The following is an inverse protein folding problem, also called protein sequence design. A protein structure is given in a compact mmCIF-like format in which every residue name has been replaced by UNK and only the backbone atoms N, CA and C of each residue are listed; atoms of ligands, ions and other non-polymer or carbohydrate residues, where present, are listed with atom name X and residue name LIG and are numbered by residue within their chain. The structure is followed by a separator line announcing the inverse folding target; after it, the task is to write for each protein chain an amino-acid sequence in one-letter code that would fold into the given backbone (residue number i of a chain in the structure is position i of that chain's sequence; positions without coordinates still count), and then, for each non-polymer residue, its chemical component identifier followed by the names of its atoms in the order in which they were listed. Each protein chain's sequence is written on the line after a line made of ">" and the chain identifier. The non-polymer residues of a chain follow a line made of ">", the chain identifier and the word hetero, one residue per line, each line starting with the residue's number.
data_IF_593571081449
#
_entry.id   IF_593571081449
#
_cell.length_a   1.000
_cell.length_b   1.000
_cell.length_c   1.000
_cell.angle_alpha   90.00
_cell.angle_beta   90.00
_cell.angle_gamma   90.00
#
_symmetry.space_group_name_H-M   'P 1'
#
loop_
_entity.id
_entity.type
_entity.pdbx_description
1 polymer ?
#
# COMPACT_ATOMS: atom_id res chain seq x y z
N UNK A 1 -2.45 0.47 20.83
CA UNK A 1 -1.55 1.05 21.99
C UNK A 1 -0.07 0.24 22.33
N UNK A 2 0.90 1.08 22.50
CA UNK A 2 2.31 1.13 23.07
C UNK A 2 2.26 1.40 24.64
N UNK A 3 2.54 0.51 25.54
CA UNK A 3 2.95 0.91 26.63
C UNK A 3 1.61 1.85 27.85
N UNK A 4 0.38 1.59 27.31
CA UNK A 4 -0.91 1.74 27.57
C UNK A 4 -0.91 3.46 27.55
N UNK A 5 -0.03 3.85 26.76
CA UNK A 5 -0.15 5.91 26.77
C UNK A 5 -0.90 5.48 25.20
N UNK A 6 -2.08 6.79 24.92
CA UNK A 6 -2.31 7.11 23.58
C UNK A 6 -1.33 7.72 22.81
N UNK A 7 -0.96 6.57 21.36
CA UNK A 7 -0.27 7.57 20.78
C UNK A 7 -0.71 8.62 20.02
N UNK A 8 -0.22 9.81 20.09
CA UNK A 8 -0.93 11.12 19.55
C UNK A 8 -0.10 11.58 18.46
N UNK A 9 -0.78 11.73 17.23
CA UNK A 9 0.04 12.35 16.07
C UNK A 9 0.38 13.79 16.76
N UNK A 10 -0.20 14.49 17.42
CA UNK A 10 -0.67 15.59 18.44
C UNK A 10 0.86 15.19 19.38
N UNK A 11 1.00 14.50 20.16
CA UNK A 11 2.45 14.38 20.95
C UNK A 11 3.69 14.77 20.13
N UNK A 12 3.89 13.48 18.72
CA UNK A 12 4.84 13.78 17.97
C UNK A 12 5.36 15.06 17.49
N UNK A 13 3.90 15.48 17.05
CA UNK A 13 3.95 17.04 16.14
C UNK A 13 5.19 17.99 17.37
N UNK A 14 4.31 18.38 19.19
CA UNK A 14 5.24 19.07 19.29
C UNK A 14 6.68 18.83 19.71
N UNK A 15 7.37 17.84 19.23
CA UNK A 15 8.57 17.31 19.79
C UNK A 15 8.95 17.93 18.09
N UNK A 16 8.68 17.73 16.77
CA UNK A 16 8.87 18.05 15.77
C UNK A 16 9.02 19.98 15.44
N UNK A 17 8.33 20.62 16.24
CA UNK A 17 7.79 22.35 16.27
C UNK A 17 9.57 22.94 16.42
N UNK A 18 10.05 24.12 14.81
CA UNK A 18 10.79 24.47 14.60
C UNK A 18 11.88 23.80 13.69
N UNK A 19 11.38 22.76 13.12
CA UNK A 19 11.43 21.74 12.13
C UNK A 19 11.59 22.24 10.74
N UNK A 20 12.06 22.96 9.74
CA UNK A 20 11.50 23.12 8.75
C UNK A 20 11.25 22.02 8.03
N UNK A 21 12.38 20.91 7.85
CA UNK A 21 12.35 19.79 6.72
C UNK A 21 12.62 18.59 7.94
N UNK A 22 12.14 16.93 7.51
CA UNK A 22 12.36 15.64 8.68
C UNK A 22 12.92 15.16 7.31
N UNK A 23 13.68 14.14 7.93
CA UNK A 23 13.87 12.90 6.87
C UNK A 23 13.59 12.07 7.49
N UNK A 24 12.71 10.80 7.22
CA UNK A 24 12.24 9.34 7.42
C UNK A 24 13.23 8.36 6.80
N UNK A 25 13.68 7.85 7.80
CA UNK A 25 14.54 6.27 7.04
C UNK A 25 12.90 5.47 7.14
N UNK A 26 12.65 5.24 6.40
CA UNK A 26 11.65 4.34 5.90
C UNK A 26 11.61 2.71 5.49
N UNK A 27 12.67 2.14 5.76
CA UNK A 27 12.91 0.87 5.04
C UNK A 27 12.20 -0.13 5.90
N UNK A 28 12.34 0.07 7.04
CA UNK A 28 11.67 -0.60 8.77
C UNK A 28 10.43 0.23 8.67
N UNK A 29 9.76 0.75 8.70
CA UNK A 29 8.64 1.63 8.95
C UNK A 29 7.40 0.65 8.06
N UNK A 30 6.76 0.55 9.03
CA UNK A 30 5.03 -0.17 8.48
C UNK A 30 4.21 1.04 8.11
N UNK A 31 2.95 0.89 7.24
CA UNK A 31 2.36 2.06 6.99
C UNK A 31 1.44 3.09 8.10
N UNK A 32 1.51 2.22 8.95
CA UNK A 32 0.53 2.84 9.94
C UNK A 32 1.95 3.99 10.62
N UNK A 33 2.79 3.72 10.99
CA UNK A 33 3.75 4.10 11.16
C UNK A 33 4.16 5.77 10.80
N UNK A 34 4.44 5.53 9.00
CA UNK A 34 4.54 6.53 7.98
C UNK A 34 3.19 7.80 8.38
N UNK A 35 1.80 6.74 8.08
CA UNK A 35 0.72 7.69 8.45
C UNK A 35 0.69 8.26 9.71
N UNK A 36 1.50 7.93 11.01
CA UNK A 36 1.27 8.83 11.95
C UNK A 36 2.59 9.60 12.19
N UNK A 37 3.12 9.49 11.72
CA UNK A 37 4.39 10.67 11.23
C UNK A 37 3.84 11.91 10.33
N UNK A 38 3.02 11.44 8.68
CA UNK A 38 2.77 12.41 7.91
C UNK A 38 1.38 13.06 8.63
N UNK A 39 0.61 12.64 9.56
CA UNK A 39 -0.41 13.68 10.40
C UNK A 39 0.15 14.53 11.48
N UNK A 40 1.64 13.68 11.86
CA UNK A 40 2.33 14.78 13.13
C UNK A 40 2.73 15.65 12.41
N UNK A 41 3.39 15.62 10.94
CA UNK A 41 4.34 16.83 10.10
C UNK A 41 3.34 17.93 10.29
N UNK A 42 1.66 17.09 9.40
CA UNK A 42 0.80 17.91 9.32
C UNK A 42 0.43 18.98 10.25
N UNK A 43 -0.01 18.51 11.79
CA UNK A 43 -0.09 18.98 12.62
C UNK A 43 0.95 20.20 13.47
N UNK A 44 2.20 20.00 13.02
CA UNK A 44 3.16 20.95 12.85
C UNK A 44 3.25 21.73 11.79
N UNK A 45 2.62 21.72 11.19
CA UNK A 45 2.83 22.69 9.76
C UNK A 45 3.92 22.56 9.19
N UNK A 46 4.58 21.31 9.07
CA UNK A 46 5.60 20.79 8.14
C UNK A 46 5.32 20.21 6.85
N UNK A 47 5.70 20.82 5.73
CA UNK A 47 5.62 20.39 4.70
C UNK A 47 6.68 19.65 3.94
N UNK A 48 7.83 20.05 4.23
CA UNK A 48 8.71 19.45 3.57
C UNK A 48 9.63 18.01 4.25
N UNK A 49 9.38 16.76 3.68
CA UNK A 49 9.64 15.53 4.14
C UNK A 49 10.74 14.76 3.22
N UNK A 50 11.67 14.36 3.53
CA UNK A 50 12.37 12.91 2.73
C UNK A 50 11.88 11.83 3.39
N UNK A 51 12.00 10.68 2.06
CA UNK A 51 12.19 9.12 2.52
C UNK A 51 13.32 9.10 2.36
N UNK A 52 14.06 7.99 3.03
CA UNK A 52 15.21 6.70 2.71
C UNK A 52 14.64 5.68 2.83
N UNK A 53 14.90 5.18 1.45
CA UNK A 53 14.71 3.55 1.80
C UNK A 53 15.88 2.82 1.44
N UNK A 54 16.56 1.73 1.52
CA UNK A 54 17.37 0.92 1.32
C UNK A 54 16.72 -0.28 0.63
N UNK A 55 17.03 -0.62 -0.51
CA UNK A 55 16.25 -1.85 -1.48
C UNK A 55 17.15 -2.79 -0.98
N UNK A 56 16.56 -3.84 -0.73
CA UNK A 56 17.06 -5.09 -0.60
C UNK A 56 17.25 -5.84 -2.07
N UNK A 57 18.62 -6.32 -1.71
CA UNK A 57 19.12 -7.38 -2.73
C UNK A 57 18.42 -8.20 -3.18
N UNK A 58 17.89 -9.25 -2.59
CA UNK A 58 16.93 -10.04 -2.56
C UNK A 58 15.91 -10.55 -1.58
N UNK A 59 15.13 -11.60 -2.13
CA UNK A 59 13.77 -12.02 -1.14
C UNK A 59 14.15 -13.16 -0.96
N UNK A 60 13.72 -13.80 0.12
CA UNK A 60 13.81 -15.32 0.41
C UNK A 60 12.54 -16.13 -0.10
N UNK A 61 12.65 -17.04 -0.75
CA UNK A 61 11.61 -18.10 -1.43
C UNK A 61 11.11 -18.79 -0.06
N UNK A 62 9.89 -19.32 -0.30
CA UNK A 62 9.72 -20.73 0.29
C UNK A 62 10.79 -22.36 -0.26
N UNK A 63 10.50 -22.79 0.66
CA UNK A 63 11.29 -23.82 0.45
C UNK A 63 10.11 -24.76 -0.51
N UNK A 64 10.58 -25.45 -1.63
CA UNK A 64 9.72 -26.27 -2.00
C UNK A 64 8.94 -27.85 -1.04
N UNK A 65 8.02 -27.70 -1.09
CA UNK A 65 7.49 -28.93 -0.62
C UNK A 65 7.22 -30.32 -0.96
N UNK A 66 7.75 -30.84 -2.51
CA UNK A 66 7.53 -31.62 -2.46
C UNK A 66 8.61 -31.63 -4.40
N UNK A 67 9.41 -32.76 -4.61
CA UNK A 67 10.05 -32.62 -6.05
C UNK A 67 9.17 -31.98 -6.93
N UNK A 68 7.56 -32.86 -7.00
CA UNK A 68 6.62 -32.52 -8.06
C UNK A 68 6.24 -31.00 -8.06
N UNK A 69 6.25 -30.35 -6.97
CA UNK A 69 6.03 -28.79 -6.91
C UNK A 69 6.95 -28.04 -7.55
N UNK A 70 7.35 -28.01 -9.32
CA UNK A 70 7.81 -27.70 -9.85
C UNK A 70 7.60 -25.94 -9.05
N UNK A 71 8.82 -25.46 -8.53
CA UNK A 71 8.72 -24.36 -7.69
C UNK A 71 8.11 -23.23 -8.16
N UNK A 72 6.90 -22.90 -7.97
CA UNK A 72 6.04 -21.53 -8.00
C UNK A 72 7.16 -20.49 -7.22
N UNK A 73 7.37 -19.89 -7.82
CA UNK A 73 8.22 -18.89 -6.93
C UNK A 73 7.32 -17.84 -6.05
N UNK A 74 7.13 -18.73 -5.00
CA UNK A 74 6.40 -18.61 -4.30
C UNK A 74 6.75 -18.14 -3.07
N UNK A 75 6.44 -16.98 -2.46
CA UNK A 75 7.01 -15.93 -1.32
C UNK A 75 6.09 -15.99 -0.03
N UNK A 76 7.05 -15.91 1.30
CA UNK A 76 6.48 -16.06 2.23
C UNK A 76 6.80 -14.66 3.44
N UNK A 77 6.76 -13.76 3.03
CA UNK A 77 7.32 -12.64 3.05
C UNK A 77 6.67 -11.91 4.63
N UNK A 78 5.44 -12.12 4.92
CA UNK A 78 4.21 -12.17 5.96
C UNK A 78 3.82 -13.00 6.56
N UNK A 79 3.81 -13.03 7.55
CA UNK A 79 3.13 -13.82 9.05
C UNK A 79 1.51 -13.38 9.20
N UNK A 80 1.56 -11.92 9.12
CA UNK A 80 -0.07 -11.37 9.75
C UNK A 80 -0.31 -10.91 8.44
N UNK A 81 -1.53 -11.16 8.17
CA UNK A 81 -2.55 -11.38 7.07
C UNK A 81 -4.00 -10.55 7.45
N UNK A 82 -4.50 -10.00 9.21
CA UNK A 82 -5.66 -9.86 9.17
C UNK A 82 -6.16 -8.74 8.75
N UNK A 83 -7.04 -8.36 7.99
CA UNK A 83 -7.21 -7.01 7.28
C UNK A 83 -8.89 -6.61 8.42
N UNK A 84 -7.93 -5.04 8.90
CA UNK A 84 -7.96 -4.23 9.90
C UNK A 84 -7.89 -2.88 9.28
N UNK A 85 -8.78 -2.00 9.52
CA UNK A 85 -8.92 -0.51 9.56
C UNK A 85 -8.09 0.28 10.05
N UNK A 86 -6.87 1.29 9.41
CA UNK A 86 -6.42 1.90 10.47
C UNK A 86 -7.43 2.86 10.95
N UNK A 87 -7.14 3.59 11.96
CA UNK A 87 -8.14 4.21 12.85
C UNK A 87 -8.09 5.81 11.97
N UNK A 88 -9.26 6.54 11.66
CA UNK A 88 -8.99 8.10 10.57
C UNK A 88 -8.63 7.33 9.12
N UNK A 89 -8.84 6.67 9.15
CA UNK A 89 -8.65 5.87 7.09
C UNK A 89 -9.82 4.73 7.60
N UNK A 90 -10.08 4.46 8.13
CA UNK A 90 -11.29 3.14 7.54
C UNK A 90 -12.85 4.25 7.87
N UNK A 91 -13.70 4.14 6.92
CA UNK A 91 -14.91 4.50 6.52
C UNK A 91 -15.84 3.64 6.47
N UNK A 92 -16.83 3.65 7.05
CA UNK A 92 -18.08 2.67 6.99
C UNK A 92 -18.72 2.22 5.30
N UNK A 93 -18.34 1.05 5.18
CA UNK A 93 -18.97 0.42 4.13
C UNK A 93 -20.13 0.41 4.05
N UNK A 94 -20.83 0.65 3.28
CA UNK A 94 -22.42 0.58 2.24
C UNK A 94 -22.85 -0.25 1.56
N UNK A 95 -23.75 -1.13 1.71
CA UNK A 95 -23.92 -2.22 0.93
C UNK A 95 -24.84 -1.72 -0.46
N UNK A 96 -25.26 0.03 0.00
CA UNK A 96 -26.12 0.19 -1.58
C UNK A 96 -25.32 1.15 -2.79
N UNK A 97 -23.96 1.50 -2.13
CA UNK A 97 -22.85 2.32 -2.78
C UNK A 97 -22.21 1.05 -3.84
N UNK A 98 -21.56 1.93 -4.69
CA UNK A 98 -20.68 1.03 -5.67
C UNK A 98 -19.11 1.29 -5.14
N UNK A 99 -18.46 0.18 -5.23
CA UNK A 99 -17.29 0.10 -4.03
C UNK A 99 -16.33 -0.60 -5.32
N UNK A 100 -15.10 0.49 -5.22
CA UNK A 100 -13.48 0.40 -5.70
C UNK A 100 -12.62 0.02 -5.17
N UNK A 101 -12.43 -1.38 -5.29
CA UNK A 101 -10.39 -1.77 -4.23
C UNK A 101 -9.56 -1.72 -4.70
N UNK A 102 -8.45 -0.96 -4.65
CA UNK A 102 -7.36 -1.21 -5.51
C UNK A 102 -6.45 -1.42 -4.47
N UNK A 103 -5.64 -2.34 -5.47
CA UNK A 103 -4.48 -3.07 -5.05
C UNK A 103 -3.21 -2.75 -5.56
N UNK A 104 -2.29 -2.19 -5.02
CA UNK A 104 -1.16 -2.75 -5.43
C UNK A 104 -0.75 -3.74 -5.10
N UNK A 105 0.36 -4.88 -6.42
CA UNK A 105 0.32 -6.24 -5.94
C UNK A 105 1.68 -6.10 -5.83
N UNK A 106 1.61 -7.41 -4.79
CA UNK A 106 3.46 -7.67 -4.37
C UNK A 106 3.53 -9.13 -5.01
N UNK A 107 4.85 -10.39 -4.21
CA UNK A 107 4.89 -11.67 -4.66
C UNK A 107 3.92 -12.43 -3.62
N UNK A 108 3.01 -11.88 -3.15
CA UNK A 108 2.25 -12.53 -2.22
C UNK A 108 1.01 -12.95 -2.60
N UNK A 109 0.51 -12.96 -3.67
CA UNK A 109 -1.18 -13.24 -3.86
C UNK A 109 -2.08 -13.73 -2.79
N UNK A 110 -1.64 -14.72 -1.88
CA UNK A 110 -2.72 -15.19 -1.04
C UNK A 110 -3.35 -13.65 0.01
N UNK A 111 -2.26 -12.71 -0.03
CA UNK A 111 -2.59 -11.42 0.91
C UNK A 111 -4.12 -10.65 0.35
N UNK A 112 -3.74 -10.72 -1.35
CA UNK A 112 -5.19 -10.12 -2.05
C UNK A 112 -6.47 -11.46 -1.46
N UNK A 113 -6.32 -12.85 -1.46
CA UNK A 113 -6.92 -13.33 -1.72
C UNK A 113 -7.72 -13.05 -0.53
N UNK A 114 -7.02 -12.81 0.93
CA UNK A 114 -7.66 -12.87 2.33
C UNK A 114 -8.16 -11.56 2.47
N UNK A 115 -7.62 -10.45 1.34
CA UNK A 115 -8.58 -9.21 1.26
C UNK A 115 -10.04 -9.44 0.81
N UNK A 116 -9.89 -9.83 0.20
CA UNK A 116 -11.18 -9.89 -0.04
C UNK A 116 -12.49 -11.11 0.02
N UNK A 117 -11.64 -12.26 0.77
CA UNK A 117 -12.67 -12.90 1.77
C UNK A 117 -13.01 -12.50 3.30
N UNK A 118 -12.51 -11.60 3.54
CA UNK A 118 -12.66 -10.58 4.51
C UNK A 118 -13.77 -9.44 4.20
N UNK A 119 -14.50 -9.41 2.78
CA UNK A 119 -15.38 -8.49 2.17
C UNK A 119 -16.24 -9.17 1.98
N UNK A 120 -17.78 -9.01 2.57
CA UNK A 120 -19.04 -9.30 1.95
C UNK A 120 -19.45 -9.02 0.72
N UNK A 121 -19.02 -7.82 0.75
CA UNK A 121 -19.64 -7.05 -0.99
C UNK A 121 -18.54 -7.62 -1.90
N UNK A 122 -17.21 -8.71 -1.70
CA UNK A 122 -16.33 -8.80 -3.09
C UNK A 122 -17.06 -9.83 -3.86
N UNK A 123 -17.79 -10.36 -4.08
CA UNK A 123 -18.78 -10.88 -4.60
C UNK A 123 -19.78 -10.31 -5.53
N UNK A 124 -20.21 -9.22 -4.88
CA UNK A 124 -21.46 -8.44 -5.55
C UNK A 124 -20.62 -7.84 -6.61
N UNK A 125 -21.90 -7.42 -8.10
CA UNK A 125 -21.53 -6.93 -8.94
C UNK A 125 -21.19 -5.16 -8.79
N UNK A 126 -21.35 -5.06 -8.27
CA UNK A 126 -21.14 -3.71 -7.80
C UNK A 126 -19.74 -3.12 -6.89
N UNK A 127 -19.12 -4.76 -6.91
CA UNK A 127 -17.99 -4.49 -6.39
C UNK A 127 -16.43 -4.55 -7.92
N UNK A 128 -15.95 -3.58 -7.81
CA UNK A 128 -14.60 -3.66 -9.10
C UNK A 128 -13.43 -3.62 -8.39
N UNK A 129 -12.62 -4.91 -8.57
CA UNK A 129 -10.85 -4.74 -8.37
C UNK A 129 -10.16 -4.15 -9.31
N UNK A 130 -9.53 -3.09 -9.01
CA UNK A 130 -8.26 -2.66 -9.62
C UNK A 130 -6.90 -2.78 -9.59
N UNK A 131 -6.13 -3.96 -10.09
CA UNK A 131 -5.11 -4.30 -9.93
C UNK A 131 -3.77 -3.03 -10.05
N UNK A 132 -2.91 -2.75 -9.71
CA UNK A 132 -1.75 -1.99 -9.67
C UNK A 132 -0.75 -2.91 -9.58
N UNK A 133 0.11 -3.00 -11.06
CA UNK A 133 1.33 -3.64 -10.88
C UNK A 133 2.39 -3.11 -11.51
N UNK A 134 3.61 -2.99 -10.40
CA UNK A 134 5.37 -2.41 -10.00
C UNK A 134 5.99 -2.44 -11.03
N UNK A 135 6.13 -1.98 -12.70
CA UNK A 135 6.62 -2.34 -14.04
C UNK A 135 7.55 -0.77 -13.90
N UNK A 136 8.65 -1.04 -14.52
CA UNK A 136 9.77 -2.24 -14.16
C UNK A 136 10.06 -2.07 -12.40
N UNK A 137 10.07 -3.47 -12.64
CA UNK A 137 10.73 -3.61 -10.85
C UNK A 137 11.72 -3.26 -10.74
N UNK A 138 12.29 -3.80 -9.22
CA UNK A 138 13.61 -3.18 -9.04
C UNK A 138 14.66 -3.98 -9.79
N UNK A 139 14.59 -5.49 -9.90
CA UNK A 139 15.22 -6.44 -11.07
C UNK A 139 14.33 -6.99 -12.30
N UNK A 140 14.92 -6.80 -13.35
CA UNK A 140 14.80 -8.17 -14.34
C UNK A 140 13.96 -9.60 -13.77
N UNK A 141 12.95 -9.63 -14.23
CA UNK A 141 11.97 -10.23 -14.21
C UNK A 141 11.18 -10.30 -12.79
N UNK A 142 11.46 -9.71 -11.59
CA UNK A 142 10.44 -9.91 -10.80
C UNK A 142 9.39 -9.29 -10.86
N UNK A 143 8.83 -8.62 -11.91
CA UNK A 143 7.64 -7.93 -12.61
C UNK A 143 6.40 -9.16 -12.99
N UNK A 144 7.46 -10.40 -13.39
CA UNK A 144 6.62 -12.02 -13.06
C UNK A 144 6.37 -12.58 -12.41
N UNK A 145 7.23 -12.10 -11.02
CA UNK A 145 7.12 -12.52 -9.88
C UNK A 145 5.77 -12.10 -8.95
N UNK A 146 5.87 -10.53 -9.13
CA UNK A 146 4.21 -10.32 -9.36
C UNK A 146 2.65 -10.64 -9.86
N UNK A 147 3.06 -10.82 -11.09
CA UNK A 147 1.75 -11.01 -12.30
C UNK A 147 1.74 -12.33 -11.75
N UNK A 148 2.67 -13.44 -12.06
CA UNK A 148 2.35 -14.94 -12.60
C UNK A 148 1.21 -15.42 -11.22
N UNK A 149 1.79 -15.07 -9.75
CA UNK A 149 0.64 -15.71 -8.69
C UNK A 149 -0.73 -14.80 -8.71
N UNK A 150 -0.86 -14.14 -9.45
CA UNK A 150 -2.54 -13.60 -9.51
C UNK A 150 -2.72 -13.78 -10.88
N UNK A 151 -2.60 -14.75 -11.60
CA UNK A 151 -3.15 -14.98 -12.93
C UNK A 151 -4.91 -15.86 -12.94
N UNK A 152 -4.77 -16.42 -11.59
CA UNK A 152 -5.73 -17.12 -11.30
C UNK A 152 -6.64 -16.35 -10.18
N UNK A 153 -6.50 -15.13 -9.73
CA UNK A 153 -7.16 -14.32 -9.23
C UNK A 153 -7.79 -13.46 -10.45
N UNK A 154 -6.87 -13.21 -11.14
CA UNK A 154 -7.28 -11.81 -12.42
C UNK A 154 -8.58 -12.85 -13.51
N UNK A 155 -8.79 -14.05 -13.68
CA UNK A 155 -9.20 -15.16 -14.31
C UNK A 155 -10.89 -14.98 -13.62
N UNK A 156 -10.83 -15.75 -12.59
CA UNK A 156 -11.91 -15.74 -11.58
C UNK A 156 -12.64 -13.89 -11.48
N UNK A 157 -11.84 -13.12 -11.42
CA UNK A 157 -12.64 -12.04 -11.62
C UNK A 157 -12.61 -11.34 -12.69
N UNK A 158 -12.42 -11.76 -14.10
CA UNK A 158 -12.37 -11.62 -15.07
C UNK A 158 -11.76 -10.08 -15.84
N UNK A 159 -10.54 -9.79 -14.81
CA UNK A 159 -9.80 -9.22 -14.87
C UNK A 159 -9.12 -9.26 -16.19
N UNK A 160 -9.44 -8.82 -17.47
CA UNK A 160 -8.48 -7.98 -18.54
C UNK A 160 -7.58 -7.69 -18.59
N UNK A 161 -6.20 -7.77 -19.12
CA UNK A 161 -5.40 -6.57 -19.75
C UNK A 161 -5.39 -5.83 -19.51
N UNK A 162 -6.63 -5.12 -19.83
CA UNK A 162 -6.85 -3.47 -20.21
C UNK A 162 -7.35 -3.01 -18.82
N UNK A 163 -7.77 -3.47 -17.87
CA UNK A 163 -7.93 -3.48 -16.62
C UNK A 163 -6.70 -3.55 -15.45
N UNK A 164 -4.82 -3.92 -15.85
CA UNK A 164 -4.91 -3.77 -15.08
C UNK A 164 -3.55 -2.44 -14.96
N UNK A 165 -3.59 -1.42 -14.45
CA UNK A 165 -3.09 -0.25 -13.83
C UNK A 165 -1.27 -0.68 -14.06
N UNK A 166 -0.34 0.06 -14.31
CA UNK A 166 1.05 0.10 -14.12
C UNK A 166 1.52 1.30 -13.85
N UNK A 167 2.98 1.30 -13.00
CA UNK A 167 3.73 2.50 -12.34
C UNK A 167 4.74 1.53 -11.55
N UNK A 168 6.15 2.23 -12.07
CA UNK A 168 7.32 2.03 -11.76
C UNK A 168 7.29 1.69 -10.15
N UNK A 169 7.64 0.14 -10.20
CA UNK A 169 7.94 -0.48 -8.76
C UNK A 169 8.71 0.62 -7.66
N UNK A 170 9.29 0.87 -8.01
CA UNK A 170 10.66 1.85 -7.18
C UNK A 170 10.53 3.54 -7.07
N UNK A 171 9.33 3.97 -7.89
CA UNK A 171 8.82 5.31 -7.71
C UNK A 171 7.28 5.54 -6.73
N UNK A 172 7.75 6.33 -6.14
CA UNK A 172 7.07 7.67 -4.98
C UNK A 172 5.99 8.13 -6.07
N UNK A 173 6.37 8.59 -6.73
CA UNK A 173 5.67 10.08 -7.86
C UNK A 173 4.72 8.60 -8.44
N UNK A 174 4.74 8.00 -9.24
CA UNK A 174 4.18 7.04 -10.26
C UNK A 174 2.88 6.67 -9.57
N UNK A 175 3.52 5.75 -8.72
CA UNK A 175 2.53 5.27 -7.69
C UNK A 175 1.46 6.21 -7.20
N UNK A 176 1.61 7.13 -6.77
CA UNK A 176 0.54 8.46 -6.25
C UNK A 176 0.40 9.00 -7.81
N UNK A 177 0.53 9.11 -8.62
CA UNK A 177 -0.30 9.82 -9.29
C UNK A 177 -1.19 8.65 -10.33
N UNK A 178 -0.80 7.43 -10.19
CA UNK A 178 -1.26 6.47 -10.62
C UNK A 178 -3.04 6.20 -9.77
N UNK A 179 -2.67 6.56 -8.43
CA UNK A 179 -4.12 6.52 -7.75
C UNK A 179 -4.58 7.16 -8.07
N UNK A 180 -4.27 8.83 -8.37
CA UNK A 180 -4.87 10.05 -8.33
C UNK A 180 -5.59 10.00 -9.79
N UNK A 181 -4.84 9.11 -10.49
CA UNK A 181 -5.78 9.03 -12.07
C UNK A 181 -6.66 8.09 -11.97
N UNK A 182 -6.49 6.91 -11.05
CA UNK A 182 -7.65 6.26 -10.62
C UNK A 182 -9.00 7.10 -10.29
N UNK A 183 -8.81 7.63 -9.03
CA UNK A 183 -9.27 8.51 -7.89
C UNK A 183 -10.17 9.42 -8.62
N UNK A 184 -9.76 10.50 -9.24
CA UNK A 184 -10.45 11.51 -9.64
C UNK A 184 -11.76 10.95 -10.30
N UNK A 185 -11.57 10.56 -11.08
CA UNK A 185 -13.15 10.00 -11.50
C UNK A 185 -13.88 9.20 -11.08
N UNK A 186 -13.67 8.88 -10.19
CA UNK A 186 -14.30 7.86 -8.73
C UNK A 186 -14.95 9.26 -7.58
N UNK A 187 -14.10 9.77 -7.71
CA UNK A 187 -14.14 11.22 -6.27
C UNK A 187 -15.69 12.19 -6.67
N UNK A 188 -15.75 12.13 -8.44
CA UNK A 188 -17.04 13.05 -8.82
C UNK A 188 -18.03 11.74 -8.87
N UNK A 189 -18.08 10.62 -8.71
CA UNK A 189 -18.94 9.48 -8.85
C UNK A 189 -20.14 9.22 -7.94
N UNK A 190 -21.09 9.66 -7.50
CA UNK A 190 -22.14 9.71 -6.19
C UNK A 190 -22.19 8.21 -6.22
N UNK A 191 -22.64 8.07 -4.79
CA UNK A 191 -22.35 6.78 -4.29
C UNK A 191 -21.08 5.94 -4.78
N UNK A 192 -20.24 6.52 -4.51
CA UNK A 192 -18.98 5.39 -4.80
C UNK A 192 -18.33 5.95 -3.37
N UNK A 193 -17.82 4.37 -2.84
CA UNK A 193 -16.21 3.93 -2.07
C UNK A 193 -15.30 3.66 -3.31
N UNK A 194 -14.68 3.73 -2.14
CA UNK A 194 -12.82 3.90 -2.43
C UNK A 194 -12.07 3.41 -1.32
N UNK A 195 -11.48 2.11 -1.89
CA UNK A 195 -10.61 0.98 -0.86
C UNK A 195 -9.64 1.14 -1.42
N UNK A 196 -8.23 1.04 -1.07
CA UNK A 196 -6.83 1.14 -1.13
C UNK A 196 -6.04 0.06 -0.33
N UNK A 197 -5.41 -1.10 -0.83
CA UNK A 197 -4.02 -2.06 -0.12
C UNK A 197 -3.24 -2.13 -0.47
N UNK A 198 -2.02 -1.42 -0.10
CA UNK A 198 -0.50 -1.04 -0.29
C UNK A 198 -0.01 -2.57 -0.59
N UNK A 199 -0.50 -3.57 -0.96
CA UNK A 199 0.69 -5.40 -0.47
C UNK A 199 1.15 -4.96 -1.40
N UNK A 200 2.54 -4.06 -2.42
CA UNK A 200 3.34 -3.80 -3.24
C UNK A 200 4.50 -3.58 -2.11
N UNK A 201 5.35 -2.56 -2.58
CA UNK A 201 6.54 -2.37 -2.83
C UNK A 201 6.54 -1.00 -1.64
N UNK A 202 7.61 -0.75 -0.65
CA UNK A 202 7.91 0.30 -0.02
C UNK A 202 7.62 2.12 -0.55
N UNK A 203 7.92 2.09 -2.12
CA UNK A 203 7.23 3.43 -2.54
C UNK A 203 6.19 3.04 -2.73
N UNK A 204 5.15 1.88 -3.19
CA UNK A 204 3.49 2.30 -2.82
C UNK A 204 3.15 2.15 -2.07
N UNK A 205 3.88 1.72 -0.56
CA UNK A 205 3.34 1.73 0.54
C UNK A 205 3.63 3.61 1.25
N UNK A 206 4.33 4.30 0.87
CA UNK A 206 4.93 5.83 1.49
C UNK A 206 3.82 6.70 -0.08
N UNK A 207 3.32 5.94 -0.99
CA UNK A 207 2.57 6.89 -2.04
C UNK A 207 0.99 7.14 -1.84
N UNK A 208 0.76 5.39 -1.19
CA UNK A 208 -0.64 5.30 -0.82
C UNK A 208 -1.07 6.19 0.56
N UNK A 209 0.53 6.50 1.68
CA UNK A 209 0.25 6.83 2.83
C UNK A 209 -0.07 8.84 2.57
N UNK A 210 0.85 9.04 1.32
CA UNK A 210 0.48 10.30 1.08
C UNK A 210 -0.84 10.64 0.42
N UNK A 211 -1.04 10.37 -0.26
CA UNK A 211 -2.24 10.30 -1.46
C UNK A 211 -3.40 9.68 -0.44
N UNK A 212 -3.89 9.13 0.70
CA UNK A 212 -4.66 9.02 2.01
C UNK A 212 -4.59 10.15 2.41
N UNK A 213 -3.49 10.87 2.90
CA UNK A 213 -4.02 12.23 3.80
C UNK A 213 -4.11 13.44 3.07
N UNK A 214 -4.19 13.57 1.71
CA UNK A 214 -4.59 14.33 0.64
C UNK A 214 -5.93 13.98 0.37
N UNK A 215 -6.47 12.71 0.28
CA UNK A 215 -8.03 12.48 0.07
C UNK A 215 -8.58 12.58 0.83
N UNK A 216 -8.60 12.67 2.61
CA UNK A 216 -9.10 13.15 3.39
C UNK A 216 -10.27 13.92 3.47
N UNK A 217 -10.40 14.68 2.63
CA UNK A 217 -11.42 15.70 2.71
C UNK A 217 -12.02 15.96 1.28
N UNK A 218 -11.59 14.84 0.59
CA UNK A 218 -12.67 14.19 -0.70
C UNK A 218 -13.75 13.91 -0.46
N UNK A 219 -14.76 14.07 -1.83
CA UNK A 219 -15.99 13.92 -1.71
C UNK A 219 -16.38 12.47 -1.62
N UNK A 220 -15.25 11.45 -2.21
CA UNK A 220 -15.65 9.82 -1.75
C UNK A 220 -13.86 10.04 -0.81
N UNK A 221 -14.05 9.79 0.27
CA UNK A 221 -12.69 9.37 1.15
C UNK A 221 -12.32 7.88 0.67
N UNK A 222 -11.11 8.06 1.08
CA UNK A 222 -10.42 6.80 0.28
C UNK A 222 -10.13 5.92 1.92
N UNK A 223 -10.94 4.68 1.79
CA UNK A 223 -10.70 3.77 3.16
C UNK A 223 -9.11 3.01 2.68
N UNK A 224 -8.48 3.05 3.96
CA UNK A 224 -7.44 2.12 4.01
C UNK A 224 -7.94 0.53 4.26
N UNK A 225 -7.98 -0.24 3.50
CA UNK A 225 -8.19 -1.63 3.83
C UNK A 225 -6.49 -2.60 3.87
N UNK A 226 -6.17 -2.53 5.21
CA UNK A 226 -4.59 -3.06 5.77
C UNK A 226 -4.77 -4.30 6.34
N UNK A 227 -3.75 -4.59 6.09
CA UNK A 227 -3.28 -6.59 7.07
C UNK A 227 -2.38 -6.35 7.67
N UNK A 228 -1.99 -5.21 8.06
CA UNK A 228 -0.76 -5.33 9.56
C UNK A 228 0.24 -6.15 9.34
N UNK A 229 0.52 -6.49 7.96
CA UNK A 229 1.60 -7.51 7.92
C UNK A 229 2.85 -7.26 8.51
N UNK A 230 2.93 -8.07 9.40
CA UNK A 230 4.33 -9.26 10.19
C UNK A 230 5.34 -9.53 9.51
N UNK A 231 6.50 -8.89 9.07
CA UNK A 231 7.48 -9.32 8.58
C UNK A 231 8.17 -10.09 9.18
N UNK A 232 8.53 -11.57 8.33
CA UNK A 232 9.45 -12.80 8.67
C UNK A 232 10.93 -12.33 8.61
N UNK A 233 11.56 -13.22 9.85
CA UNK A 233 12.64 -13.28 9.97
C UNK A 233 13.48 -13.03 8.65
N UNK A 234 14.26 -12.84 8.34
CA UNK A 234 15.27 -12.74 6.79
C UNK A 234 14.90 -13.20 5.78
N UNK A 235 13.05 -11.97 5.76
CA UNK A 235 12.75 -12.25 4.38
C UNK A 235 13.38 -11.26 2.94
N UNK A 236 14.60 -10.91 3.40
CA UNK A 236 14.72 -10.42 2.78
C UNK A 236 16.44 -10.37 3.21
N UNK A 237 17.55 -10.08 1.57
CA UNK A 237 18.81 -9.80 2.18
C UNK A 237 19.34 -8.63 1.64
N UNK A 238 20.83 -8.46 2.04
CA UNK A 238 21.67 -7.56 0.87
C UNK A 238 21.02 -6.12 0.71
N UNK A 239 22.01 -5.31 0.57
CA UNK A 239 21.33 -4.15 0.34
C UNK A 239 21.94 -3.42 -1.23
N UNK A 240 21.22 -2.54 -2.11
CA UNK A 240 21.38 -2.19 -3.13
C UNK A 240 21.59 -0.75 -3.43
N UNK A 241 20.35 -0.20 -3.80
CA UNK A 241 20.26 1.38 -3.47
C UNK A 241 19.21 2.02 -2.84
N UNK A 242 20.04 3.14 -2.35
CA UNK A 242 19.50 4.19 -1.77
C UNK A 242 18.18 5.09 -2.08
N UNK A 243 17.05 4.66 -2.17
CA UNK A 243 16.15 5.92 -3.03
C UNK A 243 15.99 6.94 -1.90
N UNK A 244 16.37 8.15 -2.38
CA UNK A 244 15.87 9.31 -1.71
C UNK A 244 14.89 10.23 -2.26
N UNK A 245 14.08 10.20 -1.54
CA UNK A 245 12.65 10.61 -1.91
C UNK A 245 11.97 11.78 -1.77
N UNK A 246 11.98 13.06 -1.89
CA UNK A 246 11.46 14.03 -1.77
C UNK A 246 10.13 15.00 -1.81
N UNK A 247 9.56 15.24 -0.75
CA UNK A 247 8.27 15.17 -1.12
C UNK A 247 8.00 16.94 -0.57
N UNK A 248 7.51 17.81 -0.98
CA UNK A 248 6.71 18.69 -0.43
C UNK A 248 5.60 19.10 -0.69
N UNK A 249 4.62 18.92 0.45
CA UNK A 249 3.53 19.46 0.53
C UNK A 249 2.96 20.96 0.52
N UNK A 250 2.00 20.84 -0.23
CA UNK A 250 1.21 22.31 -0.27
C UNK A 250 1.06 22.34 1.36
N UNK A 251 1.12 23.40 1.76
CA UNK A 251 0.56 23.95 3.39
C UNK A 251 -0.79 23.83 3.40
N UNK A 252 -1.74 23.28 4.14
CA UNK A 252 -3.03 23.17 4.48
C UNK A 252 -3.54 24.56 4.80
#
# INVERSE_FOLDING_TARGET
>A
MIDNQEVSPIRIAKDLVGSNRIVLEATTLGLGEILMLLRALEAASITQVDFLYAEPEGYTKKPPLSQSDSAQDSYELTTNRNFCGINGFNHQLDSQSDATHIFFLGFEADRVKNALAHREDALSEKYRLLPIVGIPAFRTGWESKSIKPHLNLFESHGITQSRIHYCAADSVREAFLTLWDIFEPLNTTPQQQVFVSPLGTKPHTIATALFLIDTKKAHAPVSLFYDHPVRMNKRSFGETLWHHIQVQRSGS
#
